data_IF_406713012963
#
_entry.id   IF_406713012963
#
_cell.length_a   1.000
_cell.length_b   1.000
_cell.length_c   1.000
_cell.angle_alpha   90.00
_cell.angle_beta   90.00
_cell.angle_gamma   90.00
#
_symmetry.space_group_name_H-M   'P 1'
#
loop_
_entity.id
_entity.type
_entity.pdbx_description
1 polymer ?
#
# COMPACT_ATOMS: atom_id res chain seq x y z
N UNK A 1 25.48 -41.55 -21.32
CA UNK A 1 25.70 -41.92 -19.61
C UNK A 1 24.32 -41.75 -19.55
N UNK A 2 23.11 -42.55 -18.64
CA UNK A 2 21.97 -42.09 -18.26
C UNK A 2 22.47 -41.25 -16.66
N UNK A 3 22.30 -39.70 -16.86
CA UNK A 3 22.43 -39.49 -15.10
C UNK A 3 21.05 -39.73 -14.50
N UNK A 4 20.97 -40.19 -13.09
CA UNK A 4 20.23 -41.50 -12.49
C UNK A 4 20.76 -41.30 -11.17
N UNK A 5 19.54 -41.05 -9.82
CA UNK A 5 19.64 -41.36 -8.50
C UNK A 5 19.74 -39.99 -7.35
N UNK A 6 19.23 -39.61 -6.40
CA UNK A 6 19.18 -38.68 -5.51
C UNK A 6 20.21 -37.94 -5.48
N UNK A 7 21.57 -37.89 -6.16
CA UNK A 7 22.33 -37.15 -6.00
C UNK A 7 22.44 -36.20 -7.73
N UNK A 8 21.22 -36.19 -8.73
CA UNK A 8 20.92 -35.02 -9.27
C UNK A 8 19.79 -34.35 -9.21
N UNK A 9 18.95 -35.13 -7.83
CA UNK A 9 17.73 -34.17 -7.25
C UNK A 9 18.33 -33.11 -6.91
N UNK A 10 19.26 -33.23 -5.88
CA UNK A 10 20.36 -32.27 -4.88
C UNK A 10 21.03 -30.89 -6.07
N UNK A 11 21.26 -30.91 -6.82
CA UNK A 11 21.56 -29.84 -7.95
C UNK A 11 20.15 -29.13 -8.17
N UNK A 12 19.37 -29.90 -8.44
CA UNK A 12 18.12 -29.01 -9.13
C UNK A 12 16.99 -28.22 -8.19
N UNK A 13 17.22 -28.64 -6.92
CA UNK A 13 17.02 -28.08 -5.66
C UNK A 13 17.78 -26.77 -5.71
N UNK A 14 19.16 -26.83 -5.59
CA UNK A 14 20.11 -26.08 -5.00
C UNK A 14 20.20 -24.58 -6.25
N UNK A 15 19.58 -25.19 -7.38
CA UNK A 15 19.48 -24.27 -8.64
C UNK A 15 18.00 -23.63 -8.22
N UNK A 16 16.91 -24.01 -8.36
CA UNK A 16 15.39 -23.33 -7.50
C UNK A 16 16.00 -22.22 -6.24
N UNK A 17 16.78 -22.88 -5.30
CA UNK A 17 17.16 -22.08 -3.86
C UNK A 17 17.95 -21.08 -4.76
N UNK A 18 18.86 -20.99 -5.13
CA UNK A 18 19.39 -20.29 -6.30
C UNK A 18 18.71 -18.75 -6.91
N UNK A 19 17.72 -19.64 -7.52
CA UNK A 19 16.35 -18.69 -8.61
C UNK A 19 15.56 -17.78 -7.57
N UNK A 20 15.42 -18.49 -6.23
CA UNK A 20 14.49 -17.91 -5.04
C UNK A 20 15.56 -16.58 -5.03
N UNK A 21 16.68 -16.95 -4.49
CA UNK A 21 18.12 -15.88 -3.60
C UNK A 21 17.90 -14.82 -4.50
N UNK A 22 17.88 -15.31 -5.94
CA UNK A 22 17.93 -14.08 -7.40
C UNK A 22 16.73 -12.78 -7.45
N UNK A 23 15.92 -13.69 -6.65
CA UNK A 23 14.44 -12.56 -6.34
C UNK A 23 14.42 -12.10 -5.59
N UNK A 24 15.03 -12.73 -4.31
CA UNK A 24 14.67 -11.69 -3.33
C UNK A 24 16.32 -12.00 -2.02
N UNK A 25 17.33 -11.36 -2.24
CA UNK A 25 18.46 -11.80 -1.62
C UNK A 25 18.96 -11.34 -0.02
N UNK A 26 17.53 -11.18 0.54
CA UNK A 26 17.80 -10.56 1.83
C UNK A 26 17.08 -11.95 2.58
N UNK A 27 16.56 -13.23 1.93
CA UNK A 27 16.02 -14.34 2.37
C UNK A 27 17.34 -15.10 2.77
N UNK A 28 16.62 -15.43 4.28
CA UNK A 28 17.38 -16.52 4.85
C UNK A 28 17.37 -17.45 4.40
N UNK A 29 18.10 -18.60 5.02
CA UNK A 29 18.12 -20.67 4.69
C UNK A 29 17.02 -20.60 5.12
N UNK A 30 16.24 -20.20 5.79
CA UNK A 30 14.81 -21.00 6.74
C UNK A 30 14.00 -19.98 5.95
N UNK A 31 13.65 -18.95 5.37
CA UNK A 31 12.84 -18.05 4.32
C UNK A 31 12.62 -19.18 3.25
N UNK A 32 14.26 -19.48 2.32
CA UNK A 32 13.97 -19.93 1.57
C UNK A 32 13.56 -21.58 1.38
N UNK A 33 14.24 -22.35 2.56
CA UNK A 33 13.56 -23.91 2.80
C UNK A 33 11.91 -23.48 3.14
N UNK A 34 11.00 -22.54 3.47
CA UNK A 34 9.83 -22.42 3.82
C UNK A 34 8.84 -22.45 2.82
N UNK A 35 9.54 -21.34 1.40
CA UNK A 35 8.94 -21.40 0.13
C UNK A 35 9.52 -22.34 -0.81
N UNK A 36 10.51 -23.22 -0.18
CA UNK A 36 10.63 -24.26 -1.67
C UNK A 36 9.24 -25.37 -0.89
N UNK A 37 9.57 -25.41 0.22
CA UNK A 37 8.33 -26.29 0.76
C UNK A 37 6.65 -25.85 1.02
N UNK A 38 6.60 -24.99 1.07
CA UNK A 38 5.02 -24.38 0.60
C UNK A 38 4.83 -24.31 -0.64
N UNK A 39 5.45 -24.31 -1.66
CA UNK A 39 5.48 -24.29 -3.00
C UNK A 39 5.55 -25.42 -3.61
N UNK A 40 5.92 -26.65 -3.19
CA UNK A 40 5.94 -27.76 -3.97
C UNK A 40 4.81 -27.91 -4.30
N UNK A 41 4.75 -29.26 -5.47
CA UNK A 41 3.71 -29.77 -5.67
C UNK A 41 3.77 -31.58 -5.33
N UNK A 42 2.41 -31.63 -4.31
CA UNK A 42 2.22 -33.10 -4.41
C UNK A 42 2.09 -34.09 -5.59
N UNK A 43 2.83 -34.73 -5.71
CA UNK A 43 2.99 -35.68 -6.75
C UNK A 43 3.46 -37.14 -6.57
N UNK A 44 3.58 -37.91 -7.28
CA UNK A 44 4.04 -39.40 -7.36
C UNK A 44 2.61 -40.24 -6.86
N UNK A 45 1.68 -40.02 -6.46
CA UNK A 45 0.35 -40.61 -5.76
C UNK A 45 0.54 -41.02 -4.22
N UNK A 46 0.86 -40.82 -3.36
CA UNK A 46 1.71 -40.85 -2.34
C UNK A 46 0.80 -40.04 -1.50
N UNK A 47 0.50 -40.89 0.24
CA UNK A 47 -0.22 -39.78 0.80
C UNK A 47 0.12 -38.86 1.66
N UNK A 48 0.11 -37.83 1.53
CA UNK A 48 0.69 -36.43 2.42
C UNK A 48 -0.35 -35.96 3.45
N UNK A 49 0.13 -36.13 4.62
CA UNK A 49 0.12 -35.72 5.81
C UNK A 49 0.31 -34.54 5.81
N UNK A 50 -0.75 -33.30 6.33
CA UNK A 50 -0.50 -31.89 6.68
C UNK A 50 0.76 -31.62 5.14
N UNK A 51 0.90 -31.87 3.86
CA UNK A 51 1.67 -31.29 2.66
C UNK A 51 2.88 -32.21 3.00
N UNK A 52 3.38 -33.42 3.77
CA UNK A 52 4.40 -34.27 3.70
C UNK A 52 3.80 -35.70 3.36
N UNK A 53 4.79 -36.39 2.78
CA UNK A 53 4.77 -37.43 2.71
C UNK A 53 6.53 -38.69 3.05
N UNK A 54 6.35 -39.90 3.51
CA UNK A 54 7.86 -40.04 3.84
C UNK A 54 8.75 -40.57 2.59
N UNK A 55 7.85 -40.56 1.36
CA UNK A 55 8.83 -40.92 0.05
C UNK A 55 9.28 -39.52 -0.81
N UNK A 56 8.06 -38.45 -0.60
CA UNK A 56 8.99 -37.33 -1.32
C UNK A 56 8.80 -36.23 -0.73
N UNK A 57 9.04 -35.80 0.90
CA UNK A 57 8.75 -35.35 1.88
C UNK A 57 7.67 -34.04 1.39
N UNK A 58 8.00 -32.82 1.24
CA UNK A 58 6.70 -31.93 0.78
C UNK A 58 6.25 -32.08 -0.96
N UNK A 59 7.28 -32.86 -1.68
CA UNK A 59 6.82 -33.23 -2.80
C UNK A 59 7.60 -32.57 -4.01
N UNK A 60 7.61 -32.65 -4.96
CA UNK A 60 8.25 -32.14 -6.60
C UNK A 60 8.43 -30.37 -6.20
N UNK A 61 9.77 -29.97 -6.00
CA UNK A 61 10.18 -28.28 -6.13
C UNK A 61 9.59 -27.63 -7.37
N UNK A 62 8.75 -26.65 -7.06
CA UNK A 62 8.08 -25.86 -8.18
C UNK A 62 8.73 -24.49 -8.56
N UNK A 63 9.75 -24.41 -9.05
CA UNK A 63 10.82 -23.10 -9.20
C UNK A 63 9.80 -21.76 -9.56
N UNK A 64 8.67 -21.85 -10.05
CA UNK A 64 7.83 -20.85 -10.79
C UNK A 64 6.64 -20.51 -9.54
N UNK A 65 6.23 -21.16 -8.75
CA UNK A 65 5.85 -20.86 -7.52
C UNK A 65 6.64 -20.18 -6.50
N UNK A 66 7.55 -21.17 -6.29
CA UNK A 66 8.70 -20.62 -5.32
C UNK A 66 9.37 -19.21 -5.63
N UNK A 67 9.61 -18.79 -7.01
CA UNK A 67 9.71 -17.45 -7.25
C UNK A 67 9.01 -16.36 -7.26
N UNK A 68 7.73 -16.84 -7.53
CA UNK A 68 6.36 -15.83 -7.90
C UNK A 68 6.55 -15.71 -5.76
N UNK A 69 6.58 -16.96 -5.04
CA UNK A 69 6.32 -16.37 -3.51
C UNK A 69 7.35 -15.43 -2.81
N UNK A 70 8.40 -15.31 -3.50
CA UNK A 70 9.97 -14.55 -3.26
C UNK A 70 9.32 -13.63 -3.46
N UNK A 71 8.96 -12.70 -4.93
CA UNK A 71 8.65 -11.74 -5.13
C UNK A 71 7.87 -11.12 -4.43
N UNK A 72 6.38 -11.66 -3.98
CA UNK A 72 5.29 -11.34 -3.43
C UNK A 72 5.84 -10.84 -1.70
N UNK A 73 6.75 -10.92 -1.09
CA UNK A 73 7.26 -10.54 0.02
C UNK A 73 7.89 -9.35 -0.16
N UNK A 74 8.34 -9.03 -1.37
CA UNK A 74 9.18 -7.85 -1.48
C UNK A 74 8.53 -7.07 -2.59
N UNK A 75 7.38 -6.92 -3.25
CA UNK A 75 6.42 -6.24 -4.09
C UNK A 75 5.85 -5.55 -3.14
N UNK A 76 6.00 -3.87 -3.86
CA UNK A 76 5.00 -2.90 -2.89
C UNK A 76 4.42 -2.25 -3.25
N UNK A 77 3.21 -1.69 -3.37
CA UNK A 77 2.71 -0.45 -4.13
C UNK A 77 2.81 0.55 -3.24
N UNK A 78 3.59 1.96 -3.10
CA UNK A 78 3.68 3.12 -2.96
C UNK A 78 2.92 4.18 -3.48
N UNK A 79 2.19 5.35 -2.83
CA UNK A 79 1.15 6.45 -3.39
C UNK A 79 0.75 7.38 -2.12
N UNK A 80 0.12 8.25 -2.69
CA UNK A 80 -0.05 8.78 -1.55
C UNK A 80 -1.40 8.76 -0.83
N UNK A 81 -1.93 8.88 0.75
CA UNK A 81 -2.98 8.07 1.28
C UNK A 81 -3.92 9.22 1.00
N UNK A 82 -3.90 10.54 0.46
CA UNK A 82 -5.15 11.29 -0.20
C UNK A 82 -4.84 11.32 -1.59
N UNK A 83 -6.09 11.14 -2.38
CA UNK A 83 -6.28 11.56 -3.68
C UNK A 83 -7.42 12.83 -3.65
N UNK A 84 -7.00 13.80 -4.14
CA UNK A 84 -8.14 14.52 -5.04
C UNK A 84 -8.43 14.74 -6.25
N UNK A 85 -9.33 15.88 -6.47
CA UNK A 85 -9.89 15.88 -7.93
C UNK A 85 -8.20 16.29 -8.99
N UNK A 86 -7.30 16.39 -8.45
CA UNK A 86 -5.92 16.69 -9.33
C UNK A 86 -4.99 15.19 -9.41
N UNK A 87 -4.73 15.13 -10.90
CA UNK A 87 -3.59 13.74 -10.29
C UNK A 87 -3.12 12.86 -9.51
N UNK A 88 -3.14 11.75 -9.12
CA UNK A 88 -2.46 11.02 -8.08
C UNK A 88 -1.52 10.12 -8.67
N UNK A 89 -0.65 9.63 -8.69
CA UNK A 89 0.43 8.46 -9.46
C UNK A 89 0.67 7.56 -8.06
N UNK A 90 0.13 6.24 -8.47
CA UNK A 90 0.95 4.98 -7.53
C UNK A 90 2.20 4.64 -8.27
N UNK A 91 2.90 3.75 -7.50
CA UNK A 91 4.03 2.86 -8.11
C UNK A 91 4.12 1.60 -7.28
N UNK A 92 4.13 0.76 -8.61
CA UNK A 92 4.40 -0.83 -8.21
C UNK A 92 5.76 -1.12 -8.09
N UNK A 93 6.50 -1.46 -7.20
CA UNK A 93 8.06 -1.65 -6.76
C UNK A 93 8.32 -3.38 -7.26
N UNK A 94 9.35 -3.64 -7.59
CA UNK A 94 9.67 -5.08 -7.32
C UNK A 94 8.73 -5.95 -8.17
N UNK A 95 8.30 -5.67 -9.52
CA UNK A 95 7.34 -6.23 -10.39
C UNK A 95 8.70 -7.24 -10.48
N UNK A 96 8.63 -8.63 -11.04
CA UNK A 96 9.15 -9.21 -12.02
C UNK A 96 9.40 -8.57 -13.27
N UNK A 97 10.25 -8.94 -13.84
CA UNK A 97 10.54 -8.60 -15.63
C UNK A 97 9.55 -9.42 -16.48
N UNK A 98 9.20 -9.13 -17.55
CA UNK A 98 8.53 -10.15 -18.46
C UNK A 98 7.07 -10.47 -18.26
N UNK A 99 6.56 -10.32 -17.11
CA UNK A 99 5.08 -9.75 -16.34
C UNK A 99 4.05 -8.80 -16.57
N UNK A 100 2.97 -9.05 -16.73
CA UNK A 100 1.88 -8.19 -17.18
C UNK A 100 1.11 -7.77 -15.78
N UNK A 101 0.94 -6.18 -15.53
CA UNK A 101 0.05 -5.70 -14.82
C UNK A 101 -1.05 -5.23 -15.14
N UNK A 102 -2.14 -5.56 -14.41
CA UNK A 102 -3.80 -4.96 -14.88
C UNK A 102 -3.81 -4.17 -13.23
N UNK A 103 -3.90 -2.85 -13.39
CA UNK A 103 -4.54 -2.22 -12.19
C UNK A 103 -5.79 -1.59 -12.28
N UNK A 104 -6.71 -2.00 -10.93
CA UNK A 104 -8.23 -1.76 -11.07
C UNK A 104 -8.30 -0.46 -9.65
N UNK A 105 -9.45 0.17 -9.26
CA UNK A 105 -9.56 0.83 -8.57
C UNK A 105 -11.27 0.91 -7.68
N UNK A 106 -11.28 1.52 -7.02
CA UNK A 106 -12.42 1.87 -6.28
C UNK A 106 -13.61 2.39 -7.06
N UNK A 107 -14.70 2.64 -6.82
CA UNK A 107 -15.72 3.51 -7.43
C UNK A 107 -16.00 4.96 -7.73
N UNK A 108 -15.12 5.53 -6.35
CA UNK A 108 -14.87 6.99 -6.70
C UNK A 108 -13.73 7.21 -6.99
N UNK A 109 -12.85 6.46 -7.16
CA UNK A 109 -11.58 7.32 -8.42
C UNK A 109 -12.21 7.01 -10.06
N UNK A 110 -10.80 8.20 -10.66
CA UNK A 110 -11.28 7.92 -12.23
C UNK A 110 -9.71 7.72 -12.84
N UNK A 111 -9.83 6.66 -13.05
CA UNK A 111 -8.48 6.43 -14.52
C UNK A 111 -7.94 7.56 -15.03
N UNK A 112 -6.86 7.46 -14.72
CA UNK A 112 -6.19 8.53 -16.29
C UNK A 112 -5.16 8.15 -17.13
N UNK A 113 -3.87 7.46 -16.74
CA UNK A 113 -3.10 6.70 -17.39
C UNK A 113 -2.03 5.80 -16.48
N UNK A 114 -1.85 4.82 -17.29
CA UNK A 114 -0.45 4.09 -17.06
C UNK A 114 -0.75 2.43 -16.36
N UNK A 115 -1.86 2.48 -17.63
CA UNK A 115 -2.29 0.53 -17.07
C UNK A 115 -1.28 -0.01 -17.86
N UNK A 116 -1.15 -1.32 -17.35
CA UNK A 116 -0.03 -2.01 -17.66
C UNK A 116 1.53 -1.87 -17.46
N UNK A 117 1.52 -0.65 -16.22
CA UNK A 117 2.88 -0.42 -16.35
C UNK A 117 3.05 0.10 -14.67
N UNK A 118 4.33 -0.39 -13.99
CA UNK A 118 4.90 0.04 -12.75
C UNK A 118 4.14 1.64 -12.17
N UNK A 119 3.37 2.27 -13.00
CA UNK A 119 3.14 3.88 -12.95
C UNK A 119 1.85 4.03 -13.08
N UNK A 120 0.81 4.07 -12.13
CA UNK A 120 -0.98 3.95 -12.05
C UNK A 120 -1.46 5.42 -11.76
N UNK A 121 -2.03 6.43 -12.82
CA UNK A 121 -2.17 7.49 -12.48
C UNK A 121 -4.07 7.61 -12.60
N UNK A 122 -4.37 8.35 -10.91
CA UNK A 122 -5.89 8.07 -11.00
C UNK A 122 -6.25 9.34 -10.02
N UNK A 123 -7.55 9.97 -10.28
CA UNK A 123 -7.59 11.11 -9.65
C UNK A 123 -9.58 10.99 -8.76
N UNK A 124 -9.70 11.45 -7.77
CA UNK A 124 -10.95 11.15 -7.50
C UNK A 124 -12.32 11.56 -7.72
N UNK A 125 -13.33 11.71 -8.94
CA UNK A 125 -14.37 12.30 -8.94
C UNK A 125 -14.92 13.42 -8.32
N UNK A 126 -15.16 14.68 -8.93
CA UNK A 126 -15.98 16.02 -8.38
C UNK A 126 -16.48 15.20 -6.93
N UNK A 127 -17.86 14.54 -6.92
CA UNK A 127 -18.47 14.06 -6.34
C UNK A 127 -18.08 12.77 -5.44
N UNK A 128 -16.51 12.97 -4.96
CA UNK A 128 -16.05 11.63 -4.63
C UNK A 128 -15.85 11.97 -3.21
N UNK A 129 -16.69 11.06 -1.87
CA UNK A 129 -15.82 11.42 -0.59
C UNK A 129 -15.70 9.85 -0.01
N UNK A 130 -14.65 9.91 1.01
CA UNK A 130 -14.41 8.85 1.64
C UNK A 130 -13.71 8.05 1.07
N UNK A 131 -13.03 7.04 1.81
CA UNK A 131 -11.64 6.04 1.50
C UNK A 131 -11.84 5.47 0.22
N UNK A 132 -10.69 5.21 -0.37
CA UNK A 132 -10.63 4.27 -1.53
C UNK A 132 -9.34 3.10 -1.52
N UNK A 133 -9.26 2.81 -2.62
CA UNK A 133 -8.09 1.77 -2.89
C UNK A 133 -7.63 1.80 -4.38
N UNK A 134 -6.51 1.17 -4.86
CA UNK A 134 -6.12 1.10 -5.90
C UNK A 134 -5.18 -0.95 -5.77
N UNK A 135 -5.42 -1.28 -6.91
CA UNK A 135 -4.84 -2.58 -6.70
C UNK A 135 -4.45 -2.97 -8.23
N UNK A 136 -2.85 -3.46 -8.01
CA UNK A 136 -2.17 -3.94 -9.15
C UNK A 136 -2.45 -5.50 -9.10
N UNK A 137 -3.18 -6.27 -9.89
CA UNK A 137 -2.94 -7.95 -9.94
C UNK A 137 -1.72 -8.12 -11.26
N UNK A 138 -0.58 -8.67 -10.78
CA UNK A 138 0.38 -9.28 -11.51
C UNK A 138 0.14 -10.81 -12.70
N UNK A 139 0.12 -10.73 -13.42
CA UNK A 139 -0.14 -12.24 -13.54
C UNK A 139 1.07 -12.49 -14.40
N UNK A 140 1.38 -14.05 -13.47
CA UNK A 140 2.69 -14.91 -13.99
C UNK A 140 2.07 -15.97 -15.01
N UNK A 141 2.96 -16.93 -15.68
CA UNK A 141 2.68 -18.41 -15.87
C UNK A 141 2.17 -18.98 -14.75
N UNK A 142 2.85 -19.30 -13.45
CA UNK A 142 2.35 -19.93 -12.52
C UNK A 142 1.05 -19.52 -11.37
N UNK A 143 0.75 -18.30 -11.51
CA UNK A 143 -0.13 -17.85 -10.38
C UNK A 143 -0.57 -16.59 -11.10
N UNK A 144 -1.98 -15.41 -10.32
CA UNK A 144 -1.55 -14.45 -9.96
C UNK A 144 -1.43 -13.53 -8.71
N UNK A 145 -0.44 -12.89 -8.65
CA UNK A 145 -0.34 -11.93 -7.17
C UNK A 145 -1.02 -10.69 -7.45
N UNK A 146 -1.81 -10.53 -6.37
CA UNK A 146 -2.75 -9.30 -6.07
C UNK A 146 -2.34 -8.12 -4.83
N UNK A 147 -1.91 -7.22 -5.13
CA UNK A 147 -1.35 -6.22 -4.05
C UNK A 147 -2.43 -5.05 -3.74
N UNK A 148 -3.10 -4.53 -2.79
CA UNK A 148 -4.11 -3.84 -2.85
C UNK A 148 -3.51 -2.64 -1.96
N UNK A 149 -3.45 -1.30 -2.18
CA UNK A 149 -3.30 -0.03 -1.69
C UNK A 149 -4.32 0.85 -1.38
N UNK A 150 -4.94 0.95 0.35
CA UNK A 150 -5.74 1.22 0.55
C UNK A 150 -5.35 2.80 0.99
N UNK A 151 -6.57 3.72 0.42
CA UNK A 151 -6.56 5.41 0.42
C UNK A 151 -7.28 6.26 1.46
N UNK A 152 -6.78 7.20 2.32
CA UNK A 152 -7.43 6.91 3.66
C UNK A 152 -8.98 8.40 2.96
N UNK A 153 -8.26 9.03 2.01
CA UNK A 153 -9.50 9.89 1.77
C UNK A 153 -9.39 10.04 -0.38
N UNK A 154 -10.40 9.98 -0.46
CA UNK A 154 -10.64 9.94 -1.98
C UNK A 154 -11.93 11.48 -2.26
N UNK A 155 -11.68 12.32 -2.58
CA UNK A 155 -12.28 13.19 -3.01
C UNK A 155 -11.83 14.87 -2.59
N UNK A 156 -12.87 16.03 -2.85
CA UNK A 156 -12.45 17.37 -2.75
C UNK A 156 -12.58 17.10 -1.06
N UNK A 157 -11.05 17.91 -0.89
CA UNK A 157 -10.75 18.29 0.43
C UNK A 157 -10.79 19.10 0.55
N UNK A 158 -11.69 19.96 1.63
CA UNK A 158 -12.28 21.14 2.08
C UNK A 158 -10.91 21.92 2.80
N UNK A 159 -10.80 23.07 2.44
CA UNK A 159 -9.69 23.53 3.48
C UNK A 159 -10.00 23.62 4.78
N UNK A 160 -9.54 23.13 5.76
CA UNK A 160 -9.66 23.20 7.36
C UNK A 160 -9.98 24.90 7.55
N UNK A 161 -11.35 24.26 7.90
CA UNK A 161 -12.26 26.28 8.20
C UNK A 161 -12.25 26.16 9.52
N UNK A 162 -11.60 26.79 10.26
CA UNK A 162 -11.55 27.02 11.80
C UNK A 162 -12.55 28.34 11.73
N UNK A 163 -13.54 28.42 12.35
CA UNK A 163 -14.26 29.31 12.24
C UNK A 163 -14.27 29.74 14.15
N UNK A 164 -14.17 30.55 14.42
CA UNK A 164 -14.48 31.48 15.61
C UNK A 164 -15.81 31.74 15.69
N UNK A 165 -16.92 31.27 16.60
CA UNK A 165 -18.73 31.72 16.50
C UNK A 165 -18.63 32.31 17.98
N UNK A 166 -19.31 33.40 18.04
CA UNK A 166 -19.95 34.27 18.80
C UNK A 166 -20.95 33.23 19.40
N UNK A 167 -21.40 33.17 20.14
CA UNK A 167 -22.24 31.40 20.99
C UNK A 167 -23.82 32.52 21.25
N UNK A 168 -23.66 33.83 21.28
CA UNK A 168 -24.84 34.28 21.17
C UNK A 168 -25.47 35.07 20.49
N UNK A 169 -24.48 35.28 19.43
CA UNK A 169 -25.45 35.38 17.74
C UNK A 169 -25.15 34.61 17.09
N UNK A 170 -24.94 33.46 16.87
CA UNK A 170 -24.27 32.43 15.95
C UNK A 170 -23.63 32.80 14.59
N UNK A 171 -22.87 34.46 14.94
CA UNK A 171 -21.98 34.51 13.67
C UNK A 171 -20.56 34.41 13.76
N UNK A 172 -19.69 34.54 13.27
CA UNK A 172 -18.44 34.45 12.82
C UNK A 172 -17.93 35.85 13.60
N UNK A 173 -16.86 35.44 14.54
CA UNK A 173 -16.34 36.70 15.69
C UNK A 173 -14.48 36.76 14.53
N UNK A 174 -14.95 38.37 14.06
CA UNK A 174 -13.43 38.79 12.92
C UNK A 174 -13.12 39.05 13.80
N UNK A 175 -13.35 40.18 14.99
CA UNK A 175 -12.51 40.69 15.98
C UNK A 175 -12.36 40.46 17.02
N UNK A 176 -10.88 39.95 17.80
CA UNK A 176 -10.93 39.73 18.82
C UNK A 176 -10.06 40.88 20.19
N UNK A 177 -10.10 40.47 21.04
CA UNK A 177 -10.17 42.19 21.67
C UNK A 177 -8.39 42.43 21.74
N UNK A 178 -8.27 43.83 21.16
CA UNK A 178 -7.34 44.79 21.30
C UNK A 178 -6.08 44.28 21.83
N UNK A 179 -4.96 44.20 21.53
CA UNK A 179 -3.70 44.51 22.53
C UNK A 179 -3.89 42.82 23.58
N UNK A 180 -4.46 41.83 23.14
CA UNK A 180 -4.36 40.79 23.90
C UNK A 180 -4.13 39.30 23.18
N UNK A 181 -3.63 38.23 23.56
CA UNK A 181 -3.42 37.20 22.79
C UNK A 181 -4.37 36.38 22.98
N UNK A 182 -4.96 35.94 21.58
CA UNK A 182 -5.96 35.29 21.30
C UNK A 182 -5.90 34.05 21.13
N UNK A 183 -5.47 32.91 21.91
CA UNK A 183 -5.43 31.49 21.85
C UNK A 183 -6.25 30.93 21.06
N UNK A 184 -6.35 30.11 20.12
CA UNK A 184 -7.09 28.78 19.32
C UNK A 184 -6.95 27.77 20.57
N UNK A 185 -7.71 26.78 20.75
CA UNK A 185 -7.54 25.79 21.43
C UNK A 185 -8.36 24.81 20.54
N UNK A 186 -7.54 23.18 20.40
CA UNK A 186 -8.44 22.54 20.23
C UNK A 186 -9.29 21.89 21.46
N UNK A 187 -9.78 21.59 21.36
CA UNK A 187 -10.65 20.87 22.92
C UNK A 187 -11.51 19.33 22.53
N UNK A 188 -11.30 18.37 23.19
CA UNK A 188 -11.79 17.00 22.84
C UNK A 188 -13.37 17.18 23.47
N UNK A 189 -14.23 17.47 22.80
CA UNK A 189 -15.19 17.15 23.47
C UNK A 189 -15.91 15.51 23.89
N UNK A 190 -15.89 15.40 24.73
CA UNK A 190 -15.92 14.25 25.38
C UNK A 190 -14.83 12.94 26.04
N UNK A 191 -14.48 13.99 27.01
CA UNK A 191 -13.96 12.83 28.30
C UNK A 191 -13.24 11.67 28.13
N UNK A 192 -12.66 11.08 27.24
CA UNK A 192 -11.89 10.16 26.96
C UNK A 192 -10.09 10.84 27.46
N UNK A 193 -9.57 9.84 28.69
CA UNK A 193 -8.39 10.34 29.69
C UNK A 193 -6.81 10.01 28.25
N UNK A 194 -7.44 9.77 27.41
CA UNK A 194 -6.53 9.19 26.51
C UNK A 194 -5.76 9.93 24.99
N UNK A 195 -6.17 11.20 25.10
CA UNK A 195 -5.67 12.11 23.83
C UNK A 195 -4.99 13.05 24.72
N UNK A 196 -4.14 13.51 24.62
CA UNK A 196 -2.75 13.99 25.02
C UNK A 196 -1.74 14.87 24.16
N UNK A 197 -2.02 14.35 22.93
CA UNK A 197 -0.93 15.09 22.40
C UNK A 197 -2.27 15.57 20.64
N UNK A 198 -1.81 16.91 20.12
CA UNK A 198 -2.86 17.25 19.55
C UNK A 198 -1.76 17.69 18.31
N UNK A 199 -1.48 17.17 17.28
CA UNK A 199 -0.23 17.66 16.17
C UNK A 199 -1.46 18.46 15.13
N UNK A 200 -1.37 19.79 14.86
CA UNK A 200 -1.80 20.23 13.79
C UNK A 200 -0.81 20.28 12.46
N UNK A 201 -1.07 19.41 11.88
CA UNK A 201 -0.47 19.60 10.70
C UNK A 201 -1.19 20.53 9.62
N UNK A 202 -0.52 21.83 9.93
CA UNK A 202 -1.37 23.17 8.66
C UNK A 202 -0.11 23.36 7.38
N UNK A 203 -0.24 21.73 6.43
CA UNK A 203 0.20 22.28 5.61
C UNK A 203 -0.66 23.14 5.10
N UNK A 204 0.06 24.35 4.51
CA UNK A 204 -0.53 25.28 3.42
C UNK A 204 -1.25 26.35 3.81
N UNK A 205 -1.49 26.07 5.24
CA UNK A 205 -2.32 27.40 5.44
C UNK A 205 -1.81 28.67 5.23
N UNK A 206 -2.14 29.66 5.10
CA UNK A 206 -1.80 30.88 5.47
C UNK A 206 -3.02 31.40 6.30
N UNK A 207 -2.08 31.74 7.80
CA UNK A 207 -3.56 32.79 8.05
C UNK A 207 -3.20 33.86 7.45
N UNK A 208 -3.96 34.63 6.93
CA UNK A 208 -4.06 35.91 6.25
C UNK A 208 -5.32 36.63 6.77
N UNK A 209 -5.22 37.70 6.88
CA UNK A 209 -5.91 38.89 7.50
C UNK A 209 -6.09 39.66 6.42
N UNK A 210 -6.76 40.06 5.42
CA UNK A 210 -6.85 40.45 4.68
C UNK A 210 -7.27 42.17 5.69
N UNK A 211 -6.30 43.30 5.64
CA UNK A 211 -6.41 44.35 6.27
C UNK A 211 -6.89 45.14 4.88
N UNK A 212 -7.84 45.94 5.14
CA UNK A 212 -8.28 47.10 4.01
C UNK A 212 -7.88 47.90 4.43
N UNK A 213 -7.02 48.32 5.48
CA UNK A 213 -6.13 49.19 5.87
C UNK A 213 -4.92 49.32 6.16
N UNK A 214 -4.01 48.77 5.50
CA UNK A 214 -2.41 48.34 5.35
C UNK A 214 -1.89 48.50 7.38
N UNK A 215 -2.58 48.16 8.39
CA UNK A 215 -1.71 48.16 9.37
C UNK A 215 -1.80 47.25 10.52
N UNK A 216 -0.25 46.84 10.81
CA UNK A 216 0.12 45.44 10.97
C UNK A 216 -0.24 45.07 12.62
N UNK A 217 -1.52 44.87 12.75
CA UNK A 217 -2.36 44.55 13.46
C UNK A 217 -3.27 43.41 13.68
#
# INVERSE_FOLDING_TARGET
GRFGGTSHSCPVVAGVAALVLSADQSLTYLEVFDILTATADEVGGYTYTNGWSEELGYGRVNACRSVLEAFSGIMSVTGPSIVCTSNSTFTLHNRPSGTTVNWTKSSNLSYVSGQGTDNYTVKAYSSASGTGWVQAAITVDCGNVTIRYNIDWVGKVLPLDIRLIDRTTGMPKYVFCLYQANPVQAKHDYGNPHIDDWDWYVSGGHITYDNPYEDNS
#
